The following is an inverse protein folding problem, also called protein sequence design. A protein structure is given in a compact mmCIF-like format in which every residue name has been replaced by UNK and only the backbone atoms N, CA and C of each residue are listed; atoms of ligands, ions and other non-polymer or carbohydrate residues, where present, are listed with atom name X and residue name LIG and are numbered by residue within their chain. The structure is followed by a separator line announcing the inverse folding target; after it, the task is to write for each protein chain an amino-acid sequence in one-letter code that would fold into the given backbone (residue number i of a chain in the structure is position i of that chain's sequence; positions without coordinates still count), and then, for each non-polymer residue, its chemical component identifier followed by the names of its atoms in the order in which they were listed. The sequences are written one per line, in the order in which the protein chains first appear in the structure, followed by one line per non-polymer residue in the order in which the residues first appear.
data_IF_507383424609
#
_entry.id   IF_507383424609
#
_cell.length_a   1.000
_cell.length_b   1.000
_cell.length_c   1.000
_cell.angle_alpha   90.00
_cell.angle_beta   90.00
_cell.angle_gamma   90.00
#
_symmetry.space_group_name_H-M   'P 1'
#
loop_
_entity.id
_entity.type
_entity.pdbx_description
1 polymer ?
#
# COMPACT_ATOMS: atom_id res chain seq x y z
N UNK A 1 25.25 16.90 6.05
CA UNK A 1 23.98 16.70 6.67
C UNK A 1 23.35 15.92 7.09
N UNK A 2 22.94 15.47 8.36
CA UNK A 2 22.35 14.80 9.64
C UNK A 2 20.88 14.07 8.87
N UNK A 3 21.25 12.85 8.29
CA UNK A 3 19.69 11.73 8.19
C UNK A 3 19.11 12.02 9.33
N UNK A 4 17.88 12.49 8.79
CA UNK A 4 16.88 12.29 9.23
C UNK A 4 15.99 11.92 10.42
N UNK A 5 16.68 11.86 11.59
CA UNK A 5 16.03 10.82 12.57
C UNK A 5 14.34 10.83 12.85
N UNK A 6 13.99 9.40 13.23
CA UNK A 6 12.72 9.42 13.76
C UNK A 6 12.02 10.29 14.52
N UNK A 7 13.04 11.20 15.80
CA UNK A 7 12.14 11.94 16.69
C UNK A 7 12.05 13.24 15.89
N UNK A 8 12.74 13.24 14.83
CA UNK A 8 12.60 14.64 14.31
C UNK A 8 11.32 14.42 13.15
N UNK A 9 10.41 13.34 12.35
CA UNK A 9 9.83 12.88 11.86
C UNK A 9 8.63 12.86 12.93
N UNK A 10 8.90 12.73 14.09
CA UNK A 10 7.60 11.75 14.71
C UNK A 10 6.99 13.59 15.39
N UNK A 11 8.11 14.55 15.70
CA UNK A 11 7.72 16.04 15.93
C UNK A 11 6.80 16.48 15.24
N UNK A 12 6.69 16.41 13.34
CA UNK A 12 6.35 16.64 12.33
C UNK A 12 5.02 16.17 12.00
N UNK A 13 4.33 14.49 12.20
CA UNK A 13 3.63 13.73 11.76
C UNK A 13 3.38 12.72 12.41
N UNK A 14 1.92 12.64 13.09
CA UNK A 14 1.65 11.68 13.97
C UNK A 14 1.81 10.37 13.55
N UNK A 15 2.69 9.77 13.45
CA UNK A 15 2.95 8.70 12.74
C UNK A 15 2.22 7.34 14.07
N UNK A 16 1.81 6.20 13.70
CA UNK A 16 1.44 4.64 14.81
C UNK A 16 2.37 4.73 15.85
N UNK A 17 3.50 4.87 14.91
CA UNK A 17 4.69 4.04 16.05
C UNK A 17 5.25 5.50 17.05
N UNK A 18 5.26 6.57 16.43
CA UNK A 18 5.69 7.78 17.24
C UNK A 18 5.00 7.92 18.49
N UNK A 19 4.02 7.36 19.57
CA UNK A 19 3.46 7.23 20.55
C UNK A 19 4.52 6.26 21.42
N UNK A 20 5.10 5.62 20.29
CA UNK A 20 5.86 4.10 21.21
C UNK A 20 7.61 4.70 21.83
N UNK A 21 7.85 5.72 20.52
CA UNK A 21 9.32 6.13 20.59
C UNK A 21 9.46 6.95 21.48
N UNK A 22 10.81 7.37 22.17
CA UNK A 22 11.09 8.16 22.86
C UNK A 22 12.06 7.68 24.47
N UNK A 23 12.28 9.06 25.06
CA UNK A 23 12.95 8.69 26.36
C UNK A 23 12.29 8.01 27.54
N UNK A 24 12.43 6.86 27.63
CA UNK A 24 11.65 5.99 28.90
C UNK A 24 10.51 5.87 28.29
N UNK A 25 10.24 5.37 26.99
CA UNK A 25 8.72 5.11 26.82
C UNK A 25 7.49 6.28 27.15
N UNK A 26 7.94 7.52 27.01
CA UNK A 26 7.10 8.37 26.92
C UNK A 26 7.22 8.84 25.42
N UNK A 27 6.01 8.66 24.81
CA UNK A 27 5.90 8.83 23.58
C UNK A 27 6.10 10.59 22.90
N UNK A 28 6.32 10.65 21.79
CA UNK A 28 6.75 11.80 20.80
C UNK A 28 5.40 12.79 20.54
N UNK A 29 4.93 13.41 20.79
CA UNK A 29 4.38 13.60 20.35
C UNK A 29 4.67 15.27 19.26
N UNK A 30 3.67 15.22 18.00
CA UNK A 30 4.03 15.59 16.70
C UNK A 30 2.99 17.43 17.65
N UNK A 31 4.05 18.63 16.84
CA UNK A 31 3.78 20.42 17.22
C UNK A 31 2.71 20.53 17.01
N UNK A 32 2.06 19.86 15.98
CA UNK A 32 0.41 20.07 15.14
C UNK A 32 -0.37 19.10 14.81
N UNK A 33 -1.23 18.58 14.98
CA UNK A 33 -2.25 17.53 15.15
C UNK A 33 -3.64 17.71 14.69
N UNK A 34 -4.57 17.64 14.05
CA UNK A 34 -5.74 17.59 13.90
C UNK A 34 -6.60 17.76 15.08
N UNK A 35 -7.43 18.82 15.07
CA UNK A 35 -8.59 18.50 16.15
C UNK A 35 -9.18 17.67 16.59
N UNK A 36 -9.47 17.21 17.65
CA UNK A 36 -10.73 15.52 18.07
C UNK A 36 -11.78 16.57 18.20
N UNK A 37 -12.21 14.54 17.06
CA UNK A 37 -13.82 15.34 17.14
C UNK A 37 -14.48 14.43 18.26
N UNK A 38 -15.35 14.90 19.13
CA UNK A 38 -16.01 13.93 20.17
C UNK A 38 -17.45 13.97 19.60
N UNK A 39 -17.20 12.68 19.59
CA UNK A 39 -18.96 11.83 19.50
C UNK A 39 -19.36 11.16 20.49
N UNK A 40 -20.11 12.28 21.57
CA UNK A 40 -20.83 12.05 22.83
C UNK A 40 -19.72 11.59 24.06
N UNK A 41 -19.39 10.16 24.48
CA UNK A 41 -18.38 10.00 25.27
C UNK A 41 -17.37 9.37 24.80
N UNK A 42 -17.06 9.47 23.25
CA UNK A 42 -15.89 9.10 22.65
C UNK A 42 -15.22 10.38 22.14
N UNK A 43 -13.42 10.09 22.08
CA UNK A 43 -12.87 11.31 22.14
C UNK A 43 -12.65 10.56 20.69
N UNK A 44 -12.65 10.66 18.96
CA UNK A 44 -11.91 10.46 17.94
C UNK A 44 -10.56 11.20 17.64
N UNK A 45 -9.75 10.64 17.52
CA UNK A 45 -8.68 11.19 16.52
C UNK A 45 -8.59 11.47 15.08
N UNK A 46 -7.87 12.45 14.60
CA UNK A 46 -7.96 12.52 13.12
C UNK A 46 -8.77 11.94 12.14
N UNK A 47 -10.45 12.42 12.55
CA UNK A 47 -11.41 12.74 12.05
C UNK A 47 -11.58 12.47 10.31
N UNK A 48 -10.59 14.04 9.98
CA UNK A 48 -10.73 13.40 8.47
C UNK A 48 -10.16 12.61 7.74
N UNK A 49 -9.13 12.48 8.28
CA UNK A 49 -8.18 11.07 7.71
C UNK A 49 -8.97 9.87 7.92
N UNK A 50 -9.86 9.48 8.96
CA UNK A 50 -10.71 8.15 9.08
C UNK A 50 -11.58 8.29 7.75
N UNK A 51 -12.10 9.34 7.18
CA UNK A 51 -13.30 9.45 6.52
C UNK A 51 -12.56 9.11 5.00
N UNK A 52 -11.46 9.46 5.10
CA UNK A 52 -10.85 8.95 3.79
C UNK A 52 -10.36 7.20 4.14
N UNK A 53 -9.58 7.42 4.86
CA UNK A 53 -9.22 5.44 5.20
C UNK A 53 -10.84 4.34 5.13
N UNK A 54 -12.04 5.06 5.34
CA UNK A 54 -13.02 4.51 5.06
C UNK A 54 -13.64 4.36 3.33
N UNK A 55 -13.11 5.37 2.31
CA UNK A 55 -13.22 5.45 1.31
C UNK A 55 -11.84 4.88 0.99
N UNK A 56 -10.65 4.29 1.58
CA UNK A 56 -9.53 3.73 1.23
C UNK A 56 -10.19 2.04 1.11
N UNK A 57 -10.99 1.82 2.00
CA UNK A 57 -11.14 0.34 2.30
C UNK A 57 -12.25 -0.08 1.20
N UNK A 58 -13.71 0.80 0.66
CA UNK A 58 -14.10 0.96 0.31
C UNK A 58 -14.27 0.49 -1.30
N UNK A 59 -13.18 1.39 -2.11
CA UNK A 59 -12.15 1.69 -3.18
C UNK A 59 -11.10 0.11 -2.89
N UNK A 60 -10.76 -0.20 -1.84
CA UNK A 60 -9.89 -1.38 -2.01
C UNK A 60 -11.04 -2.85 -2.31
N UNK A 61 -12.07 -3.06 -1.71
CA UNK A 61 -13.58 -3.77 -1.93
C UNK A 61 -13.53 -3.53 -3.25
N UNK A 62 -13.83 -2.96 -3.93
CA UNK A 62 -14.07 -2.86 -5.38
C UNK A 62 -12.85 -3.01 -6.24
N UNK A 63 -11.66 -2.69 -6.01
CA UNK A 63 -10.17 -3.26 -6.70
C UNK A 63 -10.38 -4.58 -6.35
N UNK A 64 -10.43 -5.50 -5.24
CA UNK A 64 -10.71 -6.63 -5.42
C UNK A 64 -11.12 -7.31 -5.82
N UNK A 65 -12.87 -7.00 -6.28
CA UNK A 65 -13.82 -7.59 -6.91
C UNK A 65 -13.87 -7.63 -7.99
N UNK A 66 -12.87 -6.52 -8.83
CA UNK A 66 -12.39 -6.93 -10.57
C UNK A 66 -11.41 -7.23 -10.62
N UNK A 67 -10.22 -7.81 -9.79
CA UNK A 67 -8.80 -8.09 -10.36
C UNK A 67 -9.50 -9.33 -10.02
N UNK A 68 -10.86 -10.17 -9.33
CA UNK A 68 -11.63 -11.13 -9.11
C UNK A 68 -12.23 -11.67 -10.57
N UNK A 69 -12.91 -10.82 -10.97
CA UNK A 69 -13.71 -11.14 -12.06
C UNK A 69 -12.82 -11.48 -13.53
N UNK A 70 -11.38 -10.51 -13.59
CA UNK A 70 -10.86 -11.02 -15.00
C UNK A 70 -10.49 -12.52 -14.56
N UNK A 71 -10.64 -13.22 -15.71
CA UNK A 71 -10.39 -14.88 -16.15
C UNK A 71 -8.92 -15.23 -16.33
N UNK A 72 -8.79 -14.45 -17.30
CA UNK A 72 -6.96 -14.71 -18.08
C UNK A 72 -5.59 -14.02 -18.02
N UNK A 73 -6.37 -13.32 -16.57
CA UNK A 73 -5.33 -12.08 -16.21
C UNK A 73 -3.79 -12.46 -15.76
N UNK A 74 -2.75 -11.98 -16.37
CA UNK A 74 -1.38 -12.34 -16.43
C UNK A 74 -1.32 -11.75 -14.53
N UNK A 75 -0.35 -12.59 -13.50
CA UNK A 75 -0.64 -11.98 -12.22
C UNK A 75 -1.34 -11.55 -11.33
N UNK A 76 -2.56 -12.09 -12.02
CA UNK A 76 -4.29 -11.86 -10.99
C UNK A 76 -4.13 -12.16 -9.80
N UNK A 77 -3.32 -13.40 -9.55
CA UNK A 77 -3.37 -14.27 -8.16
C UNK A 77 -2.60 -13.36 -7.25
N UNK A 78 -1.68 -12.61 -7.82
CA UNK A 78 -0.42 -12.07 -6.78
C UNK A 78 -1.13 -10.99 -6.67
N UNK A 79 -1.42 -10.04 -7.91
CA UNK A 79 -2.07 -8.87 -7.86
C UNK A 79 -2.83 -8.41 -6.33
N UNK A 80 -3.70 -9.55 -6.66
CA UNK A 80 -4.84 -9.70 -5.24
C UNK A 80 -4.36 -9.51 -4.21
N UNK A 81 -3.26 -10.29 -3.93
CA UNK A 81 -2.15 -10.53 -2.37
C UNK A 81 -2.31 -9.46 -1.98
N UNK A 82 -1.32 -8.36 -3.23
CA UNK A 82 -1.18 -7.32 -2.03
C UNK A 82 -2.24 -6.25 -1.88
N UNK A 83 -3.38 -6.14 -2.53
CA UNK A 83 -4.49 -5.58 -2.16
C UNK A 83 -5.28 -5.75 -1.17
N UNK A 84 -5.29 -7.52 -1.01
CA UNK A 84 -5.36 -8.13 0.35
C UNK A 84 -4.56 -7.40 1.77
N UNK A 85 -3.13 -7.06 1.16
CA UNK A 85 -2.35 -6.94 2.36
C UNK A 85 -2.80 -5.42 2.52
N UNK A 86 -2.89 -4.47 1.30
CA UNK A 86 -2.97 -2.70 1.46
C UNK A 86 -4.38 -2.75 1.86
N UNK A 87 -5.39 -3.19 2.06
CA UNK A 87 -6.59 -3.41 2.67
C UNK A 87 -6.18 -3.76 4.04
N UNK A 88 -5.78 -4.73 4.46
CA UNK A 88 -5.60 -5.36 6.17
C UNK A 88 -4.76 -4.06 6.78
N UNK A 89 -3.52 -3.33 6.36
CA UNK A 89 -2.84 -2.19 6.96
C UNK A 89 -3.51 -1.38 7.17
N UNK A 90 -4.64 -0.47 5.79
CA UNK A 90 -5.27 0.37 5.67
C UNK A 90 -6.25 0.29 7.01
N UNK A 91 -6.96 -0.61 7.63
CA UNK A 91 -8.16 -1.02 8.31
C UNK A 91 -6.80 -1.12 9.75
N UNK A 92 -6.02 -1.71 9.83
CA UNK A 92 -5.04 -1.26 11.20
C UNK A 92 -4.86 -0.34 11.73
N UNK A 93 -4.92 0.65 10.40
CA UNK A 93 -3.82 2.22 10.48
C UNK A 93 -5.11 3.21 11.18
N UNK A 94 -6.28 2.70 10.49
CA UNK A 94 -7.61 3.52 10.93
C UNK A 94 -7.66 3.25 12.40
N UNK A 95 -7.91 1.85 12.57
CA UNK A 95 -8.05 1.81 14.50
C UNK A 95 -6.55 2.52 15.36
N UNK A 96 -5.61 2.55 14.88
CA UNK A 96 -4.58 2.97 15.21
C UNK A 96 -4.78 4.52 15.46
N UNK A 97 -5.03 4.91 14.10
CA UNK A 97 -4.86 6.67 14.04
C UNK A 97 -5.99 7.29 15.18
N UNK A 98 -7.85 6.59 14.46
CA UNK A 98 -8.30 6.67 14.91
C UNK A 98 -8.51 6.82 16.55
N UNK A 99 -7.46 6.63 17.20
CA UNK A 99 -7.71 6.36 18.94
C UNK A 99 -8.63 5.32 19.13
N UNK A 100 -9.02 4.42 18.43
CA UNK A 100 -10.39 3.52 18.82
C UNK A 100 -9.31 2.50 19.76
N UNK A 101 -8.10 2.61 18.94
CA UNK A 101 -7.44 1.97 20.12
C UNK A 101 -5.90 2.84 20.60
N UNK A 102 -6.16 3.08 22.10
CA UNK A 102 -5.15 3.98 22.10
C UNK A 102 -3.99 3.77 22.63
N UNK A 103 -2.78 4.34 22.87
CA UNK A 103 -1.79 4.06 22.96
C UNK A 103 -1.30 4.23 25.08
N UNK A 104 -2.75 4.17 25.36
CA UNK A 104 -2.72 3.90 26.93
C UNK A 104 -3.03 2.14 26.92
N UNK A 105 -3.41 2.05 26.25
CA UNK A 105 -3.61 0.09 25.84
C UNK A 105 -2.08 -0.82 25.79
N UNK A 106 -2.17 -1.33 26.34
CA UNK A 106 -1.54 -2.57 26.54
C UNK A 106 -1.25 -3.55 25.32
N UNK A 107 -2.34 -3.58 24.43
CA UNK A 107 -2.36 -4.08 22.67
C UNK A 107 -1.90 -3.07 21.67
N UNK A 108 -1.27 -1.78 21.93
CA UNK A 108 -1.23 -0.26 20.81
C UNK A 108 -0.34 -1.09 20.39
N UNK A 109 1.33 -1.82 21.07
CA UNK A 109 2.19 -1.56 21.00
C UNK A 109 2.34 -3.44 19.92
N UNK A 110 1.65 -4.08 20.16
CA UNK A 110 1.85 -5.17 19.19
C UNK A 110 0.81 -4.68 17.79
N UNK A 111 -0.36 -3.94 18.00
CA UNK A 111 -0.85 -3.60 16.97
C UNK A 111 -0.55 -2.52 16.23
N UNK A 112 0.43 -2.15 16.49
CA UNK A 112 1.69 -0.90 15.59
C UNK A 112 2.90 -1.41 15.14
N UNK A 113 2.96 -2.88 15.94
CA UNK A 113 4.03 -3.56 15.18
C UNK A 113 3.51 -4.53 14.24
N UNK A 114 2.23 -4.90 13.74
CA UNK A 114 1.53 -5.84 12.95
C UNK A 114 0.73 -4.59 11.71
N UNK A 115 1.21 -3.34 12.17
CA UNK A 115 0.93 -2.34 11.06
C UNK A 115 2.46 -2.16 10.28
N UNK A 116 3.00 -1.90 10.98
CA UNK A 116 4.52 -1.85 10.33
C UNK A 116 4.88 -2.76 9.38
N UNK A 117 4.47 -4.52 10.00
CA UNK A 117 5.24 -5.45 9.25
C UNK A 117 4.19 -5.60 7.93
N UNK A 118 2.48 -5.40 7.96
CA UNK A 118 1.69 -4.97 6.90
C UNK A 118 2.14 -4.20 5.79
N UNK A 119 2.70 -3.39 6.63
CA UNK A 119 2.97 -1.94 5.31
C UNK A 119 4.26 -2.62 4.39
N UNK A 120 5.43 -3.11 5.50
CA UNK A 120 6.41 -3.85 4.54
C UNK A 120 5.97 -5.10 3.97
N UNK A 121 5.22 -5.75 4.33
CA UNK A 121 4.65 -7.00 2.92
C UNK A 121 3.92 -6.64 2.53
N UNK A 122 3.41 -5.42 2.24
CA UNK A 122 2.31 -5.49 1.23
C UNK A 122 3.11 -4.64 -0.19
N UNK A 123 4.41 -3.49 0.64
CA UNK A 123 5.34 -2.62 -0.67
C UNK A 123 6.28 -4.47 -0.83
N UNK A 124 6.71 -5.38 -0.12
CA UNK A 124 7.12 -6.55 -0.46
C UNK A 124 6.41 -6.99 -1.78
N UNK A 125 5.04 -7.47 -1.41
CA UNK A 125 4.40 -8.04 -2.64
C UNK A 125 4.15 -6.97 -4.01
N UNK A 126 4.29 -5.75 -3.78
CA UNK A 126 3.80 -5.18 -4.94
C UNK A 126 5.29 -4.73 -5.60
N UNK A 127 6.84 -5.60 -5.11
CA UNK A 127 8.04 -5.31 -5.61
C UNK A 127 8.06 -6.57 -6.42
N UNK A 128 7.31 -7.40 -5.66
CA UNK A 128 7.43 -9.01 -6.49
C UNK A 128 6.49 -9.52 -7.94
N UNK A 129 5.64 -8.43 -7.62
CA UNK A 129 4.53 -8.22 -8.50
C UNK A 129 5.20 -7.83 -9.68
N UNK A 130 5.86 -6.29 -9.82
CA UNK A 130 6.76 -5.69 -10.59
C UNK A 130 7.82 -6.95 -11.31
N UNK A 131 7.88 -8.04 -11.16
CA UNK A 131 9.12 -8.93 -11.57
C UNK A 131 8.06 -9.66 -12.27
N UNK A 132 6.56 -10.29 -12.07
CA UNK A 132 6.50 -10.81 -12.92
C UNK A 132 5.89 -10.50 -14.26
N UNK A 133 5.90 -8.90 -14.72
CA UNK A 133 5.57 -8.98 -15.76
C UNK A 133 6.54 -9.12 -16.67
N UNK A 134 8.18 -9.37 -16.28
CA UNK A 134 9.03 -9.76 -17.17
C UNK A 134 9.37 -11.27 -17.58
N UNK A 135 8.18 -12.49 -16.80
CA UNK A 135 7.62 -13.61 -17.28
C UNK A 135 9.02 -14.51 -16.53
N UNK A 136 9.53 -13.70 -15.50
CA UNK A 136 10.83 -14.37 -14.98
C UNK A 136 10.24 -15.89 -14.34
N UNK A 137 9.24 -15.79 -13.61
CA UNK A 137 8.11 -17.21 -13.59
C UNK A 137 7.08 -17.32 -13.76
N UNK A 138 6.81 -18.19 -14.34
CA UNK A 138 5.33 -18.77 -14.85
C UNK A 138 4.44 -18.40 -14.00
N UNK A 139 3.32 -17.11 -14.50
CA UNK A 139 2.39 -16.53 -13.27
C UNK A 139 1.30 -18.20 -13.08
N UNK A 140 0.70 -17.87 -12.37
CA UNK A 140 -0.46 -18.09 -11.79
C UNK A 140 0.45 -20.13 -11.29
N UNK A 141 1.40 -20.11 -11.11
CA UNK A 141 2.27 -21.45 -10.93
C UNK A 141 2.23 -21.58 -9.60
N UNK A 142 2.38 -22.43 -8.75
CA UNK A 142 1.96 -22.97 -7.49
C UNK A 142 3.49 -22.31 -6.40
N UNK A 143 4.55 -22.21 -7.17
CA UNK A 143 5.48 -21.63 -6.73
C UNK A 143 5.67 -20.01 -6.96
N UNK A 144 5.20 -19.52 -7.82
CA UNK A 144 4.97 -18.25 -8.04
C UNK A 144 3.75 -17.78 -6.65
N UNK A 145 2.91 -18.84 -6.28
CA UNK A 145 1.63 -17.94 -5.33
C UNK A 145 2.11 -17.78 -4.04
N UNK A 146 2.95 -19.57 -3.49
CA UNK A 146 3.53 -19.87 -2.72
C UNK A 146 5.15 -18.94 -2.06
N UNK A 147 5.38 -18.81 -2.87
CA UNK A 147 6.61 -17.81 -3.12
C UNK A 147 5.80 -16.35 -2.89
N UNK A 148 5.54 -15.90 -3.30
CA UNK A 148 4.77 -14.39 -2.85
C UNK A 148 4.32 -14.92 -1.60
N UNK A 149 3.52 -15.90 -1.17
CA UNK A 149 2.80 -15.79 0.38
C UNK A 149 4.08 -16.05 1.41
N UNK A 150 4.79 -17.04 1.48
CA UNK A 150 5.88 -17.39 2.45
C UNK A 150 6.95 -15.79 2.71
N UNK A 151 7.45 -15.22 1.67
CA UNK A 151 8.36 -14.35 1.68
C UNK A 151 7.33 -13.13 2.15
N UNK A 152 6.36 -12.93 1.34
CA UNK A 152 5.54 -11.69 2.30
C UNK A 152 5.15 -12.20 3.55
N UNK A 153 4.78 -13.24 4.55
CA UNK A 153 4.91 -13.23 5.40
C UNK A 153 6.42 -13.25 6.33
N UNK A 154 7.24 -13.82 5.65
CA UNK A 154 8.31 -13.60 6.39
C UNK A 154 8.94 -12.60 6.79
N UNK A 155 9.08 -11.18 5.52
CA UNK A 155 9.02 -9.80 5.81
C UNK A 155 8.04 -8.85 6.81
N UNK A 156 6.83 -9.34 6.29
CA UNK A 156 5.86 -9.38 8.15
C UNK A 156 6.74 -9.29 9.34
N UNK A 157 6.98 -10.53 9.38
CA UNK A 157 7.47 -10.98 11.01
C UNK A 157 8.77 -11.04 10.82
N UNK A 158 9.98 -10.10 9.95
CA UNK A 158 10.89 -9.69 10.40
C UNK A 158 10.52 -8.10 10.79
N UNK A 159 9.40 -7.35 10.07
CA UNK A 159 9.63 -5.96 10.80
C UNK A 159 8.83 -5.88 12.00
N UNK A 160 7.57 -6.79 12.11
CA UNK A 160 6.96 -7.25 13.19
C UNK A 160 8.05 -7.79 14.30
N UNK A 161 9.05 -7.71 14.35
CA UNK A 161 9.50 -8.44 15.36
C UNK A 161 10.54 -7.28 15.15
N UNK A 162 11.17 -6.19 14.33
CA UNK A 162 12.21 -5.27 14.54
C UNK A 162 10.83 -4.07 15.33
N UNK A 163 10.03 -3.93 15.27
CA UNK A 163 9.21 -3.09 15.70
C UNK A 163 8.93 -3.53 17.07
N UNK A 164 8.11 -4.46 17.61
CA UNK A 164 8.03 -5.00 18.68
C UNK A 164 9.27 -5.10 19.94
N UNK A 165 10.19 -5.52 19.32
CA UNK A 165 11.94 -5.25 19.54
C UNK A 165 12.24 -3.90 20.41
N UNK A 166 11.60 -3.20 19.12
CA UNK A 166 12.45 -1.78 19.55
C UNK A 166 11.39 -0.93 20.62
N UNK A 167 9.84 -1.34 20.60
CA UNK A 167 8.90 -0.93 21.57
C UNK A 167 9.04 -1.32 22.89
N UNK A 168 9.20 -2.15 23.20
CA UNK A 168 9.34 -2.86 24.28
C UNK A 168 11.19 -3.57 25.22
N UNK A 169 11.69 -2.35 24.36
CA UNK A 169 13.17 -2.75 24.97
C UNK A 169 13.78 -4.35 24.85
N UNK A 170 12.85 -5.54 24.55
CA UNK A 170 13.44 -6.84 24.34
C UNK A 170 14.86 -7.20 24.52
N UNK A 171 15.73 -6.52 23.46
CA UNK A 171 16.83 -6.62 23.50
C UNK A 171 17.84 -5.18 23.49
N UNK A 172 18.73 -5.79 24.08
CA UNK A 172 19.74 -4.65 24.39
C UNK A 172 19.80 -3.64 23.58
N UNK A 173 20.10 -3.85 22.07
CA UNK A 173 20.58 -3.46 20.71
C UNK A 173 19.08 -2.45 19.78
N UNK A 174 18.10 -2.79 20.74
CA UNK A 174 16.67 -1.95 20.11
C UNK A 174 15.98 -1.33 21.70
N UNK A 175 16.23 -0.08 21.27
CA UNK A 175 15.39 0.56 22.23
C UNK A 175 15.14 1.83 21.36
N UNK A 176 13.84 2.40 22.36
CA UNK A 176 12.98 3.50 21.93
C UNK A 176 14.17 4.52 21.94
N UNK A 177 14.87 4.66 22.52
CA UNK A 177 15.89 5.79 21.96
C UNK A 177 16.68 5.59 21.14
N UNK A 178 17.32 3.95 20.64
CA UNK A 178 17.96 3.86 19.42
C UNK A 178 17.60 3.31 18.08
N UNK A 179 16.19 3.88 17.68
CA UNK A 179 15.53 3.22 16.73
C UNK A 179 15.91 2.80 14.72
N UNK A 180 17.53 2.84 14.94
CA UNK A 180 18.07 3.02 13.83
C UNK A 180 17.76 1.84 13.04
N UNK A 181 17.52 0.37 13.15
CA UNK A 181 17.23 -0.63 12.72
C UNK A 181 16.03 -0.49 12.00
N UNK A 182 15.02 -0.15 13.24
CA UNK A 182 13.29 0.19 12.47
C UNK A 182 13.09 1.39 11.65
N UNK A 183 14.55 2.42 11.63
CA UNK A 183 14.62 3.25 10.25
C UNK A 183 14.85 2.78 9.36
N UNK A 184 15.85 1.96 9.16
CA UNK A 184 16.31 1.04 8.02
C UNK A 184 14.75 0.36 7.23
N UNK A 185 14.73 -0.24 7.85
CA UNK A 185 13.23 -0.63 7.50
C UNK A 185 12.06 -0.74 7.26
N UNK A 186 11.75 0.72 7.77
CA UNK A 186 10.61 1.51 7.61
C UNK A 186 11.05 2.25 6.25
N UNK A 187 12.13 3.42 5.73
CA UNK A 187 12.66 4.16 5.56
C UNK A 187 13.20 3.83 4.01
N UNK A 188 14.30 3.08 4.00
CA UNK A 188 15.26 2.61 3.55
C UNK A 188 14.93 1.40 2.65
N UNK A 189 14.35 0.26 3.50
CA UNK A 189 14.29 -0.79 2.51
C UNK A 189 13.42 -0.86 1.34
N UNK A 190 11.91 -0.68 2.40
CA UNK A 190 10.42 -0.50 1.72
C UNK A 190 10.67 1.24 0.82
N UNK A 191 11.22 2.02 1.11
CA UNK A 191 11.84 3.42 -0.04
C UNK A 191 12.12 2.72 -1.29
N UNK A 192 13.53 1.99 -1.16
CA UNK A 192 14.00 1.43 -2.16
C UNK A 192 13.04 0.02 -2.79
N UNK A 193 12.04 -0.73 -2.47
CA UNK A 193 11.66 -1.43 -2.81
C UNK A 193 10.73 -0.89 -3.99
N UNK A 194 10.05 0.07 -3.70
CA UNK A 194 8.81 1.40 -4.10
C UNK A 194 9.18 1.64 -5.36
N UNK A 195 10.70 2.13 -4.94
CA UNK A 195 11.45 2.92 -6.38
C UNK A 195 11.75 1.92 -7.57
N UNK A 196 12.17 0.49 -7.01
CA UNK A 196 13.02 -0.77 -7.90
C UNK A 196 11.58 -0.65 -8.17
N UNK A 197 10.28 -0.96 -7.84
CA UNK A 197 8.79 -1.44 -8.48
C UNK A 197 9.04 -0.53 -9.45
N UNK A 198 8.80 0.72 -9.37
CA UNK A 198 8.29 2.29 -10.47
C UNK A 198 9.28 1.75 -11.56
N UNK A 199 10.79 1.84 -11.45
CA UNK A 199 11.70 1.74 -12.12
C UNK A 199 11.45 0.64 -13.29
N UNK A 200 10.79 -1.00 -12.54
CA UNK A 200 11.04 -1.39 -13.30
C UNK A 200 10.08 -1.60 -14.06
N UNK A 201 8.68 -1.22 -13.91
CA UNK A 201 7.43 -1.04 -14.51
C UNK A 201 7.66 0.13 -15.91
N UNK A 202 8.16 1.13 -15.31
CA UNK A 202 8.80 2.07 -16.74
C UNK A 202 9.35 1.45 -17.67
N UNK A 203 10.48 0.69 -17.46
CA UNK A 203 11.41 -0.48 -18.39
C UNK A 203 10.60 -1.16 -18.50
N UNK A 204 9.54 -2.42 -18.00
CA UNK A 204 8.78 -2.86 -19.07
C UNK A 204 7.58 -1.90 -19.89
N UNK A 205 7.21 -1.29 -19.97
CA UNK A 205 6.46 -0.57 -21.15
C UNK A 205 7.43 -0.25 -21.78
N UNK A 206 8.27 0.17 -21.75
CA UNK A 206 9.59 0.69 -23.01
C UNK A 206 10.26 -0.03 -23.88
N UNK A 207 10.14 -1.50 -22.95
CA UNK A 207 10.82 -2.42 -23.70
C UNK A 207 10.08 -3.20 -24.60
N UNK A 208 8.76 -3.94 -23.52
CA UNK A 208 8.10 -4.93 -23.98
C UNK A 208 6.64 -4.37 -24.73
N UNK A 209 5.86 -3.06 -24.39
CA UNK A 209 4.68 -2.87 -25.05
C UNK A 209 4.79 -1.71 -25.85
N UNK A 210 3.69 -2.12 -27.08
CA UNK A 210 4.23 -1.00 -28.07
C UNK A 210 3.07 0.21 -27.97
N UNK A 211 2.25 -0.24 -26.75
CA UNK A 211 1.21 0.95 -26.72
C UNK A 211 1.86 2.00 -25.44
N UNK A 212 1.73 2.89 -25.11
CA UNK A 212 2.55 3.63 -24.14
C UNK A 212 1.28 4.17 -23.39
N UNK A 213 -0.03 4.20 -23.34
CA UNK A 213 -0.52 4.50 -22.38
C UNK A 213 -0.62 4.06 -21.04
N UNK A 214 -0.44 2.29 -20.29
CA UNK A 214 0.13 2.43 -19.18
C UNK A 214 0.69 3.09 -18.55
N UNK A 215 1.65 4.02 -19.22
CA UNK A 215 3.14 4.93 -18.73
C UNK A 215 2.48 6.23 -18.13
N UNK A 216 1.64 7.06 -18.57
CA UNK A 216 0.61 7.69 -18.11
C UNK A 216 0.54 7.25 -16.67
N UNK A 217 -0.23 6.00 -16.26
CA UNK A 217 -0.83 5.60 -15.04
C UNK A 217 0.59 5.41 -13.53
N UNK A 218 1.37 4.96 -14.47
CA UNK A 218 2.29 4.67 -13.65
C UNK A 218 3.35 5.67 -12.91
N UNK A 219 3.39 6.36 -13.88
CA UNK A 219 4.01 7.98 -13.73
C UNK A 219 2.84 9.03 -12.66
N UNK A 220 1.49 8.71 -12.77
CA UNK A 220 0.39 9.66 -12.12
C UNK A 220 1.02 8.87 -10.47
N UNK A 221 0.89 7.24 -10.87
CA UNK A 221 0.76 6.66 -9.15
C UNK A 221 2.06 6.80 -8.37
N UNK A 222 3.50 7.43 -9.39
CA UNK A 222 4.55 7.79 -8.70
C UNK A 222 4.19 9.29 -8.14
N UNK A 223 4.03 9.91 -9.20
CA UNK A 223 3.87 11.18 -8.43
C UNK A 223 2.77 11.39 -7.59
N UNK A 224 1.38 10.74 -7.41
CA UNK A 224 0.59 10.58 -6.28
C UNK A 224 1.01 10.24 -4.78
N UNK A 225 1.65 9.27 -4.33
CA UNK A 225 2.54 8.24 -3.99
C UNK A 225 3.81 9.62 -3.34
N UNK A 226 4.49 10.18 -4.23
CA UNK A 226 5.80 11.14 -3.73
C UNK A 226 4.88 12.12 -3.20
N UNK A 227 4.44 13.00 -4.01
CA UNK A 227 3.12 14.31 -3.18
C UNK A 227 2.69 13.92 -2.05
N UNK A 228 2.18 12.36 -1.74
CA UNK A 228 1.56 11.95 -0.48
C UNK A 228 2.77 12.25 0.62
N UNK A 229 4.15 11.50 0.71
CA UNK A 229 4.83 11.40 1.38
C UNK A 229 5.52 12.44 2.11
N UNK A 230 5.89 13.46 0.51
CA UNK A 230 5.93 14.87 0.61
C UNK A 230 5.11 15.44 2.41
N UNK A 231 3.64 15.61 1.76
CA UNK A 231 3.06 16.05 2.14
C UNK A 231 2.84 15.77 3.75
N UNK A 232 3.28 14.17 4.13
CA UNK A 232 3.17 13.65 5.72
C UNK A 232 4.28 13.76 6.14
N UNK A 233 5.66 13.76 5.45
CA UNK A 233 7.03 14.13 6.29
C UNK A 233 7.60 15.55 6.40
N UNK A 234 7.20 16.20 5.13
CA UNK A 234 7.55 17.52 5.13
C UNK A 234 7.04 18.93 5.37
N UNK A 235 5.58 18.18 5.19
CA UNK A 235 4.49 19.31 4.84
C UNK A 235 3.72 19.74 6.07
N UNK A 236 3.62 18.27 7.28
CA UNK A 236 1.85 18.37 7.84
C UNK A 236 2.13 19.42 8.93
N UNK A 237 3.61 19.81 9.81
CA UNK A 237 2.87 21.11 10.73
C UNK A 237 2.51 22.33 9.96
N UNK A 238 3.03 22.94 8.78
CA UNK A 238 2.35 24.52 8.14
C UNK A 238 0.94 23.98 7.75
N UNK A 239 0.40 22.39 6.92
CA UNK A 239 -0.75 22.21 6.44
C UNK A 239 -1.67 22.00 7.66
N UNK A 240 -1.10 21.55 8.99
CA UNK A 240 -2.15 21.70 9.96
C UNK A 240 -2.20 23.42 10.59
N UNK A 241 -1.08 23.83 10.49
CA UNK A 241 -1.13 25.44 10.86
C UNK A 241 -2.37 26.13 10.04
N UNK A 242 -2.20 26.10 8.94
CA UNK A 242 -2.41 27.28 7.78
C UNK A 242 -4.27 26.51 7.89
N UNK A 243 -4.81 24.85 7.95
CA UNK A 243 -5.97 25.13 7.79
C UNK A 243 -6.40 25.02 9.29
N UNK A 244 -5.79 26.05 10.52
CA UNK A 244 -6.57 26.24 11.52
C UNK A 244 -6.44 24.55 12.48
N UNK A 245 -6.25 23.51 12.17
CA UNK A 245 -5.86 22.42 12.86
C UNK A 245 -6.95 21.33 12.57
N UNK A 246 -7.79 21.88 11.47
CA UNK A 246 -9.12 20.51 10.46
C UNK A 246 -8.63 19.27 9.91
N UNK A 247 -7.00 19.80 9.45
CA UNK A 247 -6.66 18.79 8.46
C UNK A 247 -5.03 18.74 8.85
N UNK A 248 -4.15 17.47 8.73
CA UNK A 248 -3.12 17.57 8.81
C UNK A 248 -2.12 16.86 7.79
N UNK A 249 -1.04 16.09 7.84
CA UNK A 249 -0.15 15.85 6.70
C UNK A 249 -0.91 14.38 6.54
N UNK A 250 -1.56 13.62 7.76
CA UNK A 250 -1.84 12.11 7.39
C UNK A 250 -3.24 12.39 6.54
N UNK A 251 -4.02 13.06 6.61
CA UNK A 251 -5.18 13.22 5.54
C UNK A 251 -4.55 13.25 4.19
N UNK A 252 -3.40 13.87 3.59
CA UNK A 252 -3.09 13.92 2.67
C UNK A 252 -1.91 12.96 2.02
N UNK A 253 -1.62 12.39 3.59
CA UNK A 253 -0.74 11.26 2.65
C UNK A 253 -1.82 9.60 2.70
N UNK A 254 -3.05 9.54 3.10
CA UNK A 254 -3.93 8.87 3.01
C UNK A 254 -4.43 8.70 1.60
N UNK A 255 -4.81 10.18 1.88
CA UNK A 255 -5.47 10.32 0.20
C UNK A 255 -5.02 10.20 -1.15
N UNK A 256 -3.53 10.71 -1.05
CA UNK A 256 -2.22 10.66 -1.81
C UNK A 256 -2.34 9.01 -2.28
N UNK A 257 -2.01 8.29 -1.04
CA UNK A 257 -1.72 6.79 -0.95
C UNK A 257 -2.54 6.08 -1.44
N UNK A 258 -3.96 5.97 -1.66
CA UNK A 258 -5.18 5.65 -2.27
C UNK A 258 -5.06 5.86 -3.38
N UNK A 259 -4.83 7.38 -3.78
CA UNK A 259 -5.11 7.70 -5.30
C UNK A 259 -3.20 6.50 -6.04
N UNK A 260 -2.65 6.89 -5.40
CA UNK A 260 -1.23 6.33 -6.23
C UNK A 260 -2.05 4.63 -6.16
N UNK A 261 -2.27 3.73 -5.09
CA UNK A 261 -2.73 2.22 -5.23
C UNK A 261 -3.94 2.68 -6.70
N UNK A 262 -4.75 2.88 -6.51
CA UNK A 262 -5.92 3.10 -7.74
C UNK A 262 -5.00 3.00 -9.05
N UNK A 263 -4.08 4.22 -9.09
CA UNK A 263 -3.59 4.02 -10.46
C UNK A 263 -2.63 2.89 -10.79
N UNK A 264 -2.03 1.92 -9.69
CA UNK A 264 -1.29 1.00 -9.66
C UNK A 264 -2.31 -0.10 -10.19
N UNK A 265 -3.72 -0.41 -9.88
CA UNK A 265 -4.62 -0.93 -9.96
C UNK A 265 -4.50 -0.59 -11.84
N UNK A 266 -5.41 0.98 -11.67
CA UNK A 266 -5.43 1.10 -13.33
C UNK A 266 -4.27 0.55 -14.56
N UNK A 267 -2.93 0.75 -13.71
CA UNK A 267 -1.90 0.22 -14.50
C UNK A 267 -1.58 -1.31 -14.80
N UNK A 268 -1.91 -1.62 -13.98
CA UNK A 268 -2.12 -3.43 -14.01
C UNK A 268 -3.49 -3.77 -14.58
N UNK A 269 -4.30 -3.04 -14.74
CA UNK A 269 -5.65 -3.85 -15.88
C UNK A 269 -5.14 -2.73 -16.99
N UNK A 270 -4.66 -2.23 -17.53
CA UNK A 270 -4.22 -1.52 -18.70
C UNK A 270 -3.17 -2.75 -19.82
N UNK A 271 -2.14 -2.96 -18.50
CA UNK A 271 -1.47 -4.07 -19.66
C UNK A 271 -2.01 -5.55 -19.38
N UNK A 272 -2.73 -5.79 -19.05
CA UNK A 272 -3.44 -7.17 -18.89
C UNK A 272 -4.81 -7.01 -20.05
N UNK A 273 -5.04 -6.83 -21.03
CA UNK A 273 -6.49 -6.06 -22.20
C UNK A 273 -6.73 -7.40 -23.13
N UNK A 274 -6.15 -8.03 -22.57
CA UNK A 274 -6.34 -9.29 -24.07
C UNK A 274 -6.80 -10.52 -23.29
N UNK A 275 -7.98 -10.96 -23.71
CA UNK A 275 -8.49 -12.13 -24.11
C UNK A 275 -10.35 -12.37 -24.26
N UNK A 276 -10.91 -11.03 -23.89
CA UNK A 276 -12.10 -10.58 -23.67
C UNK A 276 -12.60 -10.41 -25.75
N UNK A 277 -12.09 -10.83 -26.76
CA UNK A 277 -12.09 -10.58 -28.27
C UNK A 277 -12.09 -11.90 -28.28
N UNK A 278 -11.32 -13.31 -27.80
CA UNK A 278 -11.77 -14.12 -28.59
C UNK A 278 -12.70 -15.07 -28.28
N UNK A 279 -13.41 -14.61 -27.25
CA UNK A 279 -14.83 -15.26 -26.66
C UNK A 279 -16.06 -15.26 -27.27
N UNK A 280 -15.55 -13.86 -27.98
CA UNK A 280 -17.09 -13.36 -29.36
C UNK A 280 -16.95 -14.11 -30.40
N UNK A 281 -15.83 -14.81 -30.74
CA UNK A 281 -15.77 -15.47 -32.31
C UNK A 281 -16.52 -17.25 -32.50
N UNK A 282 -17.24 -17.55 -30.82
CA UNK A 282 -17.49 -19.06 -31.33
C UNK A 282 -19.03 -18.93 -31.83
N UNK A 283 -19.89 -18.18 -32.28
CA UNK A 283 -21.37 -17.83 -32.92
C UNK A 283 -21.24 -16.95 -34.23
N UNK A 284 -20.82 -17.68 -35.29
CA UNK A 284 -21.09 -17.99 -36.45
C UNK A 284 -20.13 -18.71 -37.51
N UNK A 285 -20.64 -19.88 -37.80
CA UNK A 285 -20.05 -20.50 -38.99
C UNK A 285 -21.10 -20.33 -39.81
N UNK A 286 -21.02 -19.30 -40.62
CA UNK A 286 -21.63 -18.77 -41.92
C UNK A 286 -21.41 -19.49 -43.23
N UNK A 287 -20.44 -20.35 -43.21
CA UNK A 287 -19.76 -21.43 -44.21
C UNK A 287 -20.44 -22.32 -44.27
N UNK A 288 -21.01 -23.19 -43.40
CA UNK A 288 -21.93 -24.70 -43.08
C UNK A 288 -23.03 -24.25 -44.49
N UNK A 289 -23.84 -22.87 -44.52
CA UNK A 289 -25.23 -23.26 -45.07
C UNK A 289 -24.78 -23.19 -46.73
N UNK A 290 -23.30 -23.09 -47.00
CA UNK A 290 -23.33 -23.38 -48.77
C UNK A 290 -23.41 -24.59 -49.27
N UNK A 291 -23.16 -25.82 -48.59
CA UNK A 291 -23.08 -27.41 -49.22
C UNK A 291 -24.77 -27.75 -49.62
N UNK A 292 -26.10 -27.19 -48.90
CA UNK A 292 -27.20 -27.79 -49.21
C UNK A 292 -27.91 -27.23 -50.21
N UNK A 293 -27.07 -26.32 -50.86
CA UNK A 293 -27.55 -25.83 -51.98
C UNK A 293 -27.54 -26.16 -53.44
N UNK A 294 -26.89 -27.51 -53.52
CA UNK A 294 -26.44 -27.83 -55.04
C UNK A 294 -27.16 -29.15 -55.33
N UNK A 295 -27.83 -29.73 -54.67
CA UNK A 295 -28.62 -31.40 -54.74
C UNK A 295 -30.23 -31.03 -54.88
N UNK A 296 -30.83 -29.86 -55.22
CA UNK A 296 -32.07 -29.98 -55.01
C UNK A 296 -32.49 -28.52 -56.27
N UNK A 297 -32.28 -29.04 -57.63
CA UNK A 297 -33.20 -28.35 -59.25
C UNK A 297 -32.22 -28.05 -60.08
#
# INVERSE_FOLDING_TARGET
MKVPSFPDICRKAPLTICPLLGVGGKGIEPQCYSRNFELGETILFEFAAIVVYLAAIVMGVIMVYHVNMKYTAVGRKEMAIFFYLYMLATVVEMLLVSGVISPAFAVYPWMTAAHIGLISASIWALFLNGFIGFQFIEDSTPLSLWGIRWTSLLVFGVAYFISIGTTQEFFRFLSPTNSFPLWIMYFVLNGAMILIYFLLQIVLVFKTLDVRWPLGDIILAAGFFGIGQAALYFFSDPICVYTNHYIDGVFFGVLCTLLSVMMVYKYWDSITKEDLEFAVSSVNPIWEMKMSHKDLS
#
